data_IF_340311493979
#
_entry.id   IF_340311493979
#
_cell.length_a   1.000
_cell.length_b   1.000
_cell.length_c   1.000
_cell.angle_alpha   90.00
_cell.angle_beta   90.00
_cell.angle_gamma   90.00
#
_symmetry.space_group_name_H-M   'P 1'
#
loop_
_entity.id
_entity.type
_entity.pdbx_description
1 polymer ?
#
# COMPACT_ATOMS: atom_id res chain seq x y z
N UNK A 1 16.91 -45.79 -8.41
CA UNK A 1 15.46 -45.21 -9.06
C UNK A 1 14.82 -44.39 -7.53
N UNK A 2 15.12 -42.96 -7.47
CA UNK A 2 13.93 -42.30 -6.98
C UNK A 2 13.59 -41.07 -7.95
N UNK A 3 12.28 -41.11 -8.32
CA UNK A 3 11.68 -40.49 -9.14
C UNK A 3 11.02 -38.95 -8.55
N UNK A 4 11.60 -38.04 -8.89
CA UNK A 4 10.90 -36.25 -8.65
C UNK A 4 9.81 -36.48 -9.02
N UNK A 5 8.70 -36.40 -8.67
CA UNK A 5 7.73 -35.91 -8.67
C UNK A 5 7.09 -34.07 -8.32
N UNK A 6 7.66 -33.95 -10.02
CA UNK A 6 7.27 -32.44 -10.18
C UNK A 6 5.92 -32.16 -9.75
N UNK A 7 5.44 -31.08 -8.65
CA UNK A 7 4.21 -31.16 -8.59
C UNK A 7 4.15 -30.08 -9.95
N UNK A 8 3.04 -30.35 -10.91
CA UNK A 8 2.83 -29.22 -11.63
C UNK A 8 1.41 -28.86 -11.23
N UNK A 9 1.15 -27.57 -10.74
CA UNK A 9 0.10 -26.78 -10.59
C UNK A 9 -0.24 -26.09 -11.79
N UNK A 10 -1.19 -26.68 -12.52
CA UNK A 10 -2.52 -26.10 -13.69
C UNK A 10 -2.99 -25.15 -12.58
N UNK A 11 -2.73 -23.75 -12.48
CA UNK A 11 -4.09 -23.24 -12.54
C UNK A 11 -4.72 -22.44 -13.76
N UNK A 12 -6.01 -22.68 -13.29
CA UNK A 12 -6.79 -21.91 -14.66
C UNK A 12 -7.00 -20.74 -14.36
N UNK A 13 -6.81 -19.99 -15.32
CA UNK A 13 -6.56 -18.36 -15.35
C UNK A 13 -7.43 -17.76 -16.52
N UNK A 14 -8.78 -18.45 -16.73
CA UNK A 14 -9.47 -18.20 -17.64
C UNK A 14 -10.35 -16.62 -17.54
N UNK A 15 -9.76 -16.30 -16.61
CA UNK A 15 -9.96 -14.54 -15.79
C UNK A 15 -9.28 -13.59 -15.77
N UNK A 16 -7.41 -14.34 -16.61
CA UNK A 16 -6.19 -13.65 -15.98
C UNK A 16 -6.44 -12.29 -17.16
N UNK A 17 -6.56 -11.10 -16.42
CA UNK A 17 -6.23 -9.44 -16.68
C UNK A 17 -5.47 -9.86 -18.20
N UNK A 18 -5.26 -9.72 -19.72
CA UNK A 18 -4.23 -10.10 -20.46
C UNK A 18 -3.10 -9.18 -19.79
N UNK A 19 -1.65 -9.93 -20.03
CA UNK A 19 -0.26 -9.02 -19.54
C UNK A 19 -0.61 -7.98 -19.99
N UNK A 20 0.32 -6.78 -19.72
CA UNK A 20 0.46 -5.49 -19.94
C UNK A 20 1.32 -5.48 -21.47
N UNK A 21 1.88 -6.26 -21.59
CA UNK A 21 2.42 -6.22 -23.22
C UNK A 21 1.51 -6.58 -23.84
N UNK A 22 0.50 -7.53 -23.65
CA UNK A 22 -0.82 -8.17 -24.72
C UNK A 22 -1.66 -7.20 -24.64
N UNK A 23 -1.83 -6.26 -23.79
CA UNK A 23 -2.67 -5.24 -23.92
C UNK A 23 -1.95 -3.74 -24.75
N UNK A 24 -0.73 -3.53 -24.90
CA UNK A 24 0.27 -2.38 -25.47
C UNK A 24 0.19 -3.26 -26.94
N UNK A 25 0.07 -4.42 -27.23
CA UNK A 25 -0.05 -5.18 -28.27
C UNK A 25 -1.38 -4.72 -29.06
N UNK A 26 -2.11 -5.09 -28.48
CA UNK A 26 -3.91 -4.56 -28.69
C UNK A 26 -4.17 -3.38 -29.57
N UNK A 27 -3.40 -2.63 -28.66
CA UNK A 27 -3.74 -1.12 -28.65
C UNK A 27 -3.12 -0.31 -29.63
N UNK A 28 -1.66 -0.72 -30.13
CA UNK A 28 -1.01 -0.87 -31.59
C UNK A 28 -1.61 -1.32 -32.83
N UNK A 29 -2.43 -2.34 -32.65
CA UNK A 29 -2.80 -2.96 -33.42
C UNK A 29 -4.45 -1.82 -34.18
N UNK A 30 -5.24 -1.58 -32.62
CA UNK A 30 -6.28 -1.06 -32.77
C UNK A 30 -6.20 0.47 -33.45
N UNK A 31 -5.07 1.05 -32.95
CA UNK A 31 -4.51 2.42 -34.15
C UNK A 31 -4.32 2.35 -35.10
N UNK A 32 -3.36 1.23 -35.37
CA UNK A 32 -3.02 0.67 -36.71
C UNK A 32 -4.22 0.85 -37.81
N UNK A 33 -5.42 0.19 -36.74
CA UNK A 33 -6.98 -0.26 -37.91
C UNK A 33 -7.17 1.00 -38.25
N UNK A 34 -7.39 2.25 -36.89
CA UNK A 34 -8.40 3.56 -37.07
C UNK A 34 -7.07 4.07 -38.35
N UNK A 35 -6.34 4.33 -38.62
CA UNK A 35 -5.55 5.09 -39.06
C UNK A 35 -5.64 4.50 -40.95
N UNK A 36 -6.62 3.23 -41.15
CA UNK A 36 -6.55 3.46 -42.69
C UNK A 36 -7.80 4.10 -42.75
N UNK A 37 -7.26 4.55 -44.13
CA UNK A 37 -8.46 5.73 -44.67
C UNK A 37 -9.74 5.06 -45.35
N UNK A 38 -9.81 3.65 -45.66
CA UNK A 38 -11.11 3.17 -46.02
C UNK A 38 -11.56 2.50 -45.11
N UNK A 39 -11.79 2.87 -43.81
CA UNK A 39 -12.90 2.13 -42.88
C UNK A 39 -14.24 2.58 -42.54
N UNK A 40 -14.92 1.55 -42.58
CA UNK A 40 -16.38 1.65 -42.73
C UNK A 40 -17.15 2.18 -41.06
N UNK A 41 -17.71 3.52 -41.50
CA UNK A 41 -18.34 4.06 -40.22
C UNK A 41 -18.55 3.35 -39.04
N UNK A 42 -19.41 2.51 -39.01
CA UNK A 42 -19.65 1.25 -37.85
C UNK A 42 -18.66 0.49 -37.71
N UNK A 43 -17.37 0.68 -38.04
CA UNK A 43 -16.09 -0.33 -37.82
C UNK A 43 -15.31 0.66 -36.70
N UNK A 44 -15.01 1.83 -37.36
CA UNK A 44 -14.86 2.73 -36.86
C UNK A 44 -15.32 3.66 -35.18
N UNK A 45 -16.06 3.73 -35.37
CA UNK A 45 -16.96 3.84 -33.62
C UNK A 45 -16.76 2.71 -33.06
N UNK A 46 -16.86 1.15 -33.48
CA UNK A 46 -16.38 0.44 -32.28
C UNK A 46 -14.94 0.16 -32.36
N UNK A 47 -14.02 0.62 -32.97
CA UNK A 47 -12.93 0.09 -32.95
C UNK A 47 -12.31 1.59 -31.68
N UNK A 48 -13.27 2.74 -32.37
CA UNK A 48 -12.67 3.89 -30.94
C UNK A 48 -13.23 3.20 -29.73
N UNK A 49 -14.08 2.62 -29.39
CA UNK A 49 -14.85 2.30 -27.95
C UNK A 49 -13.95 1.47 -27.86
N UNK A 50 -13.42 0.14 -28.57
CA UNK A 50 -12.63 -0.79 -28.07
C UNK A 50 -11.04 0.08 -27.44
N UNK A 51 -10.76 1.08 -27.90
CA UNK A 51 -9.48 1.39 -27.99
C UNK A 51 -9.79 2.26 -26.73
N UNK A 52 -10.56 3.35 -26.15
CA UNK A 52 -11.20 3.42 -24.88
C UNK A 52 -11.14 2.21 -23.78
N UNK A 53 -11.50 1.38 -24.30
CA UNK A 53 -11.36 -0.02 -23.23
C UNK A 53 -9.94 -0.09 -22.75
N UNK A 54 -9.47 -0.40 -24.19
CA UNK A 54 -8.09 -0.94 -24.03
C UNK A 54 -7.31 0.20 -23.50
N UNK A 55 -7.46 1.53 -22.95
CA UNK A 55 -6.35 2.55 -22.18
C UNK A 55 -7.02 2.46 -21.12
N UNK A 56 -8.37 1.80 -20.50
CA UNK A 56 -8.19 2.10 -19.74
C UNK A 56 -8.01 1.02 -18.84
N UNK A 57 -8.22 0.02 -19.78
CA UNK A 57 -7.70 -1.92 -19.21
C UNK A 57 -6.25 -1.42 -18.92
N UNK A 58 -5.70 -0.85 -19.38
CA UNK A 58 -4.11 -0.46 -19.62
C UNK A 58 -3.98 0.37 -18.09
N UNK A 59 -4.61 1.15 -18.19
CA UNK A 59 -4.24 1.94 -16.91
C UNK A 59 -4.19 1.32 -16.01
N UNK A 60 -5.11 0.46 -15.67
CA UNK A 60 -5.85 -0.29 -14.63
C UNK A 60 -4.56 -1.59 -14.37
N UNK A 61 -4.26 -2.14 -15.22
CA UNK A 61 -3.04 -2.69 -15.23
C UNK A 61 -1.82 -2.61 -14.90
N UNK A 62 -1.33 -0.80 -15.26
CA UNK A 62 0.28 -0.36 -14.93
C UNK A 62 -0.26 0.03 -13.25
N UNK A 63 -1.25 0.60 -12.93
CA UNK A 63 -1.41 0.48 -11.33
C UNK A 63 -1.61 -0.33 -10.56
N UNK A 64 -2.32 -1.36 -10.60
CA UNK A 64 -1.83 -2.59 -10.11
C UNK A 64 -0.49 -3.42 -10.52
N UNK A 65 0.25 -2.92 -11.28
CA UNK A 65 1.59 -3.18 -11.34
C UNK A 65 2.37 -2.16 -10.33
N UNK A 66 2.28 -1.19 -10.23
CA UNK A 66 2.87 -0.27 -9.14
C UNK A 66 2.40 -0.41 -7.37
N UNK A 67 1.38 -1.00 -7.53
CA UNK A 67 0.80 -1.33 -5.94
C UNK A 67 1.80 -2.94 -6.12
N UNK A 68 2.01 -3.58 -6.82
CA UNK A 68 2.60 -4.74 -6.00
C UNK A 68 3.82 -4.38 -6.25
N UNK A 69 4.60 -3.94 -7.13
CA UNK A 69 5.89 -3.04 -6.88
C UNK A 69 6.54 -2.86 -5.59
N UNK A 70 5.41 -1.75 -5.00
CA UNK A 70 5.40 -0.75 -4.14
C UNK A 70 5.26 -1.89 -2.63
N UNK A 71 3.97 -2.73 -2.95
CA UNK A 71 3.89 -3.38 -1.62
C UNK A 71 5.17 -4.19 -1.89
N UNK A 72 5.24 -5.75 -2.60
CA UNK A 72 7.01 -5.97 -2.32
C UNK A 72 7.89 -5.43 -1.85
N UNK A 73 8.63 -3.92 -2.24
CA UNK A 73 9.26 -3.62 -2.27
C UNK A 73 8.94 -2.02 -0.40
N UNK A 74 8.22 -2.45 0.25
CA UNK A 74 7.85 -1.70 1.71
C UNK A 74 7.76 -3.02 2.21
N UNK A 75 7.61 -4.26 2.25
CA UNK A 75 6.61 -5.33 3.02
C UNK A 75 7.36 -5.32 4.56
N UNK A 76 8.10 -5.28 3.91
CA UNK A 76 9.29 -5.57 5.09
C UNK A 76 9.76 -4.74 5.93
N UNK A 77 9.79 -3.31 5.75
CA UNK A 77 9.55 -2.30 6.26
C UNK A 77 8.18 -1.99 7.05
N UNK A 78 7.20 -1.89 6.45
CA UNK A 78 6.26 -2.00 7.10
C UNK A 78 5.59 -2.82 8.08
N UNK A 79 6.24 -4.58 7.85
CA UNK A 79 5.81 -5.37 8.84
C UNK A 79 6.75 -5.04 10.21
N UNK A 80 8.47 -5.03 9.81
CA UNK A 80 8.84 -4.24 11.33
C UNK A 80 7.78 -3.07 12.03
N UNK A 81 7.99 -1.93 11.28
CA UNK A 81 7.13 -0.89 11.74
C UNK A 81 6.05 -1.35 12.88
N UNK A 82 5.25 -2.12 11.81
CA UNK A 82 3.70 -2.54 12.41
C UNK A 82 3.83 -3.52 13.74
N UNK A 83 5.64 -4.33 13.84
CA UNK A 83 5.15 -5.16 14.86
C UNK A 83 6.17 -3.68 16.18
N UNK A 84 7.24 -3.13 15.37
CA UNK A 84 7.38 -2.07 16.42
C UNK A 84 6.30 -1.66 17.27
N UNK A 85 5.35 -0.48 16.95
CA UNK A 85 4.05 -0.24 16.66
C UNK A 85 3.01 -0.80 17.84
N UNK A 86 2.82 -1.75 17.45
CA UNK A 86 1.99 -3.22 18.40
C UNK A 86 2.72 -3.09 19.79
N UNK A 87 4.14 -3.87 19.86
CA UNK A 87 4.99 -3.83 20.59
C UNK A 87 4.54 -2.62 21.79
N UNK A 88 5.28 -1.33 21.36
CA UNK A 88 4.79 -0.09 21.91
C UNK A 88 3.30 -0.06 22.54
N UNK A 89 2.37 -0.26 21.61
CA UNK A 89 0.94 -0.17 22.33
C UNK A 89 0.80 -0.95 23.33
N UNK A 90 0.83 -2.54 23.44
CA UNK A 90 0.49 -3.59 24.09
C UNK A 90 1.63 -3.11 25.58
N UNK A 91 2.47 -2.47 25.43
CA UNK A 91 3.58 -2.24 26.94
C UNK A 91 2.59 -1.13 27.40
N UNK A 92 2.12 -0.10 26.31
CA UNK A 92 1.45 0.98 27.05
C UNK A 92 -0.13 0.87 27.34
N UNK A 93 -0.59 0.38 26.92
CA UNK A 93 -1.64 -0.63 27.56
C UNK A 93 -1.58 -1.13 28.93
N UNK A 94 -0.48 -2.16 28.88
CA UNK A 94 -0.17 -2.78 30.26
C UNK A 94 -0.17 -1.76 31.20
N UNK A 95 0.85 -0.62 31.15
CA UNK A 95 1.15 0.24 32.03
C UNK A 95 0.06 1.32 32.51
N UNK A 96 -0.77 1.58 31.57
CA UNK A 96 -2.35 1.59 32.06
C UNK A 96 -3.36 0.99 32.94
N UNK A 97 -2.99 -0.70 32.70
CA UNK A 97 -3.82 -1.35 32.90
C UNK A 97 -3.15 -1.72 34.77
N UNK A 98 -1.63 -1.72 34.88
CA UNK A 98 -1.07 -2.03 36.04
C UNK A 98 -1.29 -0.77 37.03
N UNK A 99 -1.84 0.42 36.54
CA UNK A 99 -1.42 1.56 37.77
C UNK A 99 -0.27 2.43 37.94
N UNK A 100 0.85 1.69 37.19
CA UNK A 100 2.43 1.75 37.72
C UNK A 100 3.04 2.47 36.25
N UNK A 101 2.18 3.38 36.61
CA UNK A 101 2.90 4.98 35.43
C UNK A 101 4.37 5.79 35.41
N UNK A 102 4.81 4.61 37.13
CA UNK A 102 6.48 5.38 36.68
C UNK A 102 6.42 7.04 36.98
N UNK A 103 7.28 7.41 35.76
CA UNK A 103 7.94 8.94 36.07
C UNK A 103 6.62 9.87 34.91
N UNK A 104 5.78 8.37 34.27
CA UNK A 104 4.45 9.20 33.20
C UNK A 104 3.59 9.76 34.13
N UNK A 105 2.42 10.91 33.35
CA UNK A 105 1.39 10.64 34.36
C UNK A 105 0.42 9.67 33.41
N UNK A 106 -0.81 9.04 34.02
CA UNK A 106 -1.83 8.73 33.40
C UNK A 106 -2.32 9.53 31.70
N UNK A 107 -2.69 10.69 31.85
CA UNK A 107 -2.81 11.52 31.11
C UNK A 107 -1.83 11.00 29.76
N UNK A 108 -0.41 11.22 29.58
CA UNK A 108 0.53 11.28 29.10
C UNK A 108 0.77 9.99 28.19
N UNK A 109 0.08 9.19 29.37
CA UNK A 109 -0.10 7.50 28.47
C UNK A 109 -0.97 6.97 27.51
N UNK A 110 -2.00 7.70 28.31
CA UNK A 110 -3.46 7.69 27.21
C UNK A 110 -3.16 8.51 25.75
N UNK A 111 -2.73 9.81 26.08
CA UNK A 111 -2.33 10.56 24.64
C UNK A 111 -0.88 9.71 24.16
N UNK A 112 -0.21 8.87 24.72
CA UNK A 112 0.83 8.09 23.84
C UNK A 112 0.03 6.73 23.28
N UNK A 113 -1.04 6.36 24.08
CA UNK A 113 -1.46 5.34 23.71
C UNK A 113 -2.24 5.69 22.37
N UNK A 114 -3.05 6.90 22.19
CA UNK A 114 -3.82 7.21 20.89
C UNK A 114 -2.62 6.99 19.58
N UNK A 115 -1.69 8.16 19.80
CA UNK A 115 -0.70 8.54 19.00
C UNK A 115 0.44 7.50 18.28
N UNK A 116 0.18 6.05 18.93
CA UNK A 116 0.37 4.79 18.74
C UNK A 116 -0.83 3.90 17.84
N UNK A 117 -1.81 4.36 17.81
CA UNK A 117 -2.89 4.03 17.56
C UNK A 117 -3.42 4.59 15.84
N UNK A 118 -2.88 5.94 15.78
CA UNK A 118 -2.86 6.47 14.38
C UNK A 118 -1.50 5.87 13.73
N UNK A 119 -0.89 6.20 14.45
CA UNK A 119 0.63 5.43 13.73
C UNK A 119 0.40 4.19 13.06
N UNK A 120 -0.15 2.99 14.00
CA UNK A 120 -0.76 1.87 13.75
C UNK A 120 -1.45 2.03 12.20
N UNK A 121 -2.27 2.87 12.28
CA UNK A 121 -3.36 2.66 11.41
C UNK A 121 -2.99 3.66 9.70
N UNK A 122 -2.05 4.23 10.44
CA UNK A 122 -0.87 4.93 9.15
C UNK A 122 -0.15 4.03 8.70
N UNK A 123 0.29 2.76 9.20
CA UNK A 123 0.91 1.62 8.32
C UNK A 123 -0.09 0.39 7.98
N UNK A 124 -1.05 0.83 7.92
CA UNK A 124 -2.22 -0.56 7.57
C UNK A 124 -3.13 0.47 6.31
N UNK A 125 -3.34 2.04 6.75
CA UNK A 125 -4.11 2.08 5.18
C UNK A 125 -3.13 3.35 4.44
N UNK A 126 -2.03 2.97 4.67
CA UNK A 126 -1.57 3.38 3.87
C UNK A 126 -1.13 3.49 2.52
N UNK A 127 -1.57 4.58 1.69
CA UNK A 127 -1.85 4.37 0.21
C UNK A 127 -1.31 3.74 -0.82
N UNK A 128 -1.61 2.55 -1.39
CA UNK A 128 -0.66 1.42 -2.10
C UNK A 128 -0.18 2.11 -3.11
N UNK A 129 -0.36 2.84 -3.61
CA UNK A 129 0.47 3.94 -5.21
C UNK A 129 1.40 4.84 -4.69
N UNK A 130 1.20 4.96 -3.58
CA UNK A 130 2.48 6.31 -2.95
C UNK A 130 3.88 5.27 -2.22
N UNK A 131 4.67 6.14 -2.70
CA UNK A 131 6.08 5.35 -1.71
C UNK A 131 5.95 5.72 -0.21
N UNK A 132 6.09 4.60 0.52
CA UNK A 132 5.79 4.44 1.78
C UNK A 132 7.16 5.28 2.66
N UNK A 133 6.57 6.20 3.19
CA UNK A 133 7.57 6.63 4.38
C UNK A 133 7.83 6.95 5.74
N UNK A 134 8.68 5.99 5.92
CA UNK A 134 8.83 5.48 7.15
C UNK A 134 8.68 6.10 8.64
N UNK A 135 8.32 5.72 9.73
CA UNK A 135 7.55 6.23 10.87
C UNK A 135 8.75 6.38 11.72
N UNK A 136 9.82 5.59 11.99
CA UNK A 136 11.39 5.48 12.16
C UNK A 136 11.90 5.20 11.15
N UNK A 137 13.10 6.25 11.70
CA UNK A 137 14.34 6.23 10.61
C UNK A 137 15.25 4.69 10.62
N UNK A 138 15.76 4.32 9.83
CA UNK A 138 16.42 3.10 9.74
C UNK A 138 17.41 3.00 10.93
N UNK A 139 17.01 1.59 11.80
CA UNK A 139 18.08 1.58 12.75
C UNK A 139 19.53 1.73 12.53
N UNK A 140 20.45 2.43 12.43
CA UNK A 140 21.32 2.39 12.41
C UNK A 140 22.01 0.67 12.31
N UNK A 141 22.57 0.48 11.34
CA UNK A 141 23.48 -0.76 11.37
C UNK A 141 24.36 0.09 11.81
N UNK A 142 25.16 -0.27 12.78
CA UNK A 142 26.03 -0.07 13.52
C UNK A 142 27.71 0.56 12.92
N UNK A 143 27.06 2.21 13.24
CA UNK A 143 28.56 2.89 11.96
C UNK A 143 28.05 3.65 11.23
N UNK A 144 26.85 3.74 10.86
CA UNK A 144 26.46 5.10 10.44
C UNK A 144 25.04 5.90 10.56
N UNK A 145 25.17 7.34 11.04
CA UNK A 145 24.56 8.30 11.02
C UNK A 145 22.95 7.83 10.87
N UNK A 146 22.06 8.16 11.81
CA UNK A 146 20.74 8.02 10.98
C UNK A 146 20.31 9.56 10.44
N UNK A 147 20.34 8.79 9.17
CA UNK A 147 19.83 10.22 8.08
C UNK A 147 18.66 10.71 8.63
N UNK A 148 19.01 11.85 8.98
CA UNK A 148 17.86 13.14 9.56
C UNK A 148 16.71 13.09 8.49
N UNK A 149 15.62 12.71 9.07
CA UNK A 149 14.45 12.87 8.16
C UNK A 149 14.24 14.83 7.29
N UNK A 150 14.05 14.57 6.20
CA UNK A 150 13.99 15.91 5.31
C UNK A 150 12.32 16.21 6.00
N UNK A 151 12.53 17.78 6.07
CA UNK A 151 11.47 18.83 6.37
C UNK A 151 10.24 18.42 5.68
N UNK A 152 10.40 17.67 4.62
CA UNK A 152 9.40 17.11 3.61
C UNK A 152 8.98 15.64 3.94
N UNK A 153 9.08 15.26 4.23
CA UNK A 153 9.41 13.80 4.63
C UNK A 153 8.57 13.87 6.11
N UNK A 154 8.30 14.48 6.64
CA UNK A 154 8.36 14.77 8.70
C UNK A 154 6.40 15.68 7.60
N UNK A 155 6.57 16.72 7.12
CA UNK A 155 5.05 17.09 6.64
C UNK A 155 4.36 15.95 5.92
N UNK A 156 4.58 15.51 4.87
CA UNK A 156 4.14 14.19 4.27
C UNK A 156 3.44 13.18 5.58
N UNK A 157 4.23 13.34 6.67
CA UNK A 157 4.10 11.85 7.65
C UNK A 157 2.73 12.77 8.32
N UNK A 158 2.94 14.12 8.27
CA UNK A 158 1.91 14.77 9.22
C UNK A 158 0.59 15.31 8.55
N UNK A 159 1.14 15.07 7.43
CA UNK A 159 -0.85 15.39 6.21
C UNK A 159 -1.42 14.10 6.34
N UNK A 160 -0.66 12.85 6.25
CA UNK A 160 -1.12 11.70 6.00
C UNK A 160 -1.91 11.34 7.54
N UNK A 161 -0.95 11.75 8.71
CA UNK A 161 -1.50 11.42 10.34
C UNK A 161 -2.85 12.43 10.39
N UNK A 162 -2.74 13.29 10.04
CA UNK A 162 -3.81 14.25 10.33
C UNK A 162 -5.37 13.41 9.30
N UNK A 163 -5.02 13.01 8.42
CA UNK A 163 -6.44 12.30 7.00
C UNK A 163 -6.75 11.12 8.62
N UNK A 164 -5.59 10.36 8.73
CA UNK A 164 -5.96 9.33 9.22
C UNK A 164 -6.96 9.47 11.02
N UNK A 165 -6.40 11.01 11.41
CA UNK A 165 -6.97 11.21 12.43
C UNK A 165 -8.87 11.46 12.08
N UNK A 166 -8.49 12.38 11.12
CA UNK A 166 -10.26 12.68 10.09
C UNK A 166 -10.86 11.35 10.13
N UNK A 167 -10.63 10.30 9.59
CA UNK A 167 -10.84 9.23 8.90
C UNK A 167 -11.39 8.24 10.03
N UNK A 168 -10.63 8.15 11.26
CA UNK A 168 -11.09 7.98 13.07
C UNK A 168 -11.94 8.40 13.23
N UNK A 169 -12.11 9.87 13.27
CA UNK A 169 -12.71 10.61 14.19
C UNK A 169 -13.82 10.19 13.56
N UNK A 170 -14.10 10.49 12.11
CA UNK A 170 -15.69 9.99 11.10
C UNK A 170 -16.06 8.33 10.88
N UNK A 171 -15.01 7.22 11.89
CA UNK A 171 -15.41 6.24 12.36
C UNK A 171 -15.39 4.93 10.70
N UNK A 172 -14.30 5.61 9.78
CA UNK A 172 -14.18 4.86 8.58
C UNK A 172 -13.13 3.95 9.03
N UNK A 173 -12.45 4.38 9.65
CA UNK A 173 -11.21 3.22 10.56
C UNK A 173 -11.38 3.27 11.62
N UNK A 174 -11.23 2.05 12.06
CA UNK A 174 -11.31 1.27 13.90
C UNK A 174 -10.13 2.11 14.41
N UNK A 175 -10.80 3.02 15.71
CA UNK A 175 -10.02 3.54 16.65
C UNK A 175 -8.82 2.67 17.34
N UNK A 176 -9.75 1.48 17.53
CA UNK A 176 -8.92 0.46 18.14
C UNK A 176 -8.23 -0.87 17.38
N UNK A 177 -7.37 -0.23 16.11
CA UNK A 177 -6.84 -1.19 15.12
C UNK A 177 -6.27 -2.51 15.52
N UNK A 178 -5.63 -2.23 16.88
CA UNK A 178 -5.14 -3.77 17.36
C UNK A 178 -6.02 -4.56 17.68
N UNK A 179 -7.49 -4.59 17.84
CA UNK A 179 -8.13 -5.43 18.35
C UNK A 179 -8.78 -6.28 17.10
N UNK A 180 -8.19 -5.91 15.37
CA UNK A 180 -8.37 -6.61 14.52
C UNK A 180 -6.87 -7.56 14.17
N UNK A 181 -6.12 -7.64 14.76
CA UNK A 181 -4.69 -7.89 13.73
C UNK A 181 -4.28 -9.27 14.49
#
# INVERSE_FOLDING_TARGET
STSKHKFQRQGEDSSSTPGVQKIKAALRQTRRLLAKDKLAANVRVETERRLKSLEADLAQAELARKERALASKYHMVKFFEKQKVIRKLLQTKRKLSSGNFGDDSKEVLERRLQDLRVDLNYILHYPKTKKYVSLFPPEVRQGEAAIPSSASTEAAREELRSWIRDCMSNGEIPPDPEMSL
#
